data_IF_488401832540
#
_entry.id   IF_488401832540
#
_cell.length_a   1.000
_cell.length_b   1.000
_cell.length_c   1.000
_cell.angle_alpha   90.00
_cell.angle_beta   90.00
_cell.angle_gamma   90.00
#
_symmetry.space_group_name_H-M   'P 1'
#
loop_
_entity.id
_entity.type
_entity.pdbx_description
1 polymer ?
#
# COMPACT_ATOMS: atom_id res chain seq x y z
N UNK A 1 -27.31 -46.18 6.24
CA UNK A 1 -26.29 -45.39 5.47
C UNK A 1 -26.89 -44.75 4.24
N UNK A 2 -27.13 -43.23 4.60
CA UNK A 2 -28.20 -42.30 3.18
C UNK A 2 -28.68 -40.91 3.45
N UNK A 3 -27.71 -40.36 4.93
CA UNK A 3 -28.46 -39.09 5.30
C UNK A 3 -27.41 -37.86 4.68
N UNK A 4 -25.97 -39.04 4.04
CA UNK A 4 -25.21 -37.60 3.88
C UNK A 4 -24.99 -37.43 1.97
N UNK A 5 -26.11 -37.73 1.39
CA UNK A 5 -25.92 -37.39 0.35
C UNK A 5 -27.19 -36.09 -0.07
N UNK A 6 -28.26 -36.08 1.43
CA UNK A 6 -29.24 -35.13 0.74
C UNK A 6 -28.58 -33.91 1.15
N UNK A 7 -27.40 -33.25 1.73
CA UNK A 7 -26.69 -31.69 2.07
C UNK A 7 -25.83 -31.28 0.84
N UNK A 8 -25.40 -32.40 -0.29
CA UNK A 8 -24.87 -31.65 -0.96
C UNK A 8 -25.40 -31.41 -2.63
N UNK A 9 -26.76 -31.77 -2.18
CA UNK A 9 -28.40 -31.44 -3.05
C UNK A 9 -28.78 -29.71 -2.70
N UNK A 10 -28.53 -29.73 -1.84
CA UNK A 10 -28.96 -28.32 -1.28
C UNK A 10 -27.88 -27.15 -2.15
N UNK A 11 -27.02 -27.05 -1.95
CA UNK A 11 -25.67 -26.12 -2.39
C UNK A 11 -26.06 -25.98 -4.38
N UNK A 12 -26.73 -27.01 -5.09
CA UNK A 12 -26.97 -26.68 -6.21
C UNK A 12 -28.38 -26.59 -6.88
N UNK A 13 -29.26 -26.66 -6.03
CA UNK A 13 -30.59 -26.32 -6.32
C UNK A 13 -31.21 -25.02 -6.02
N UNK A 14 -30.88 -24.01 -6.10
CA UNK A 14 -30.85 -22.53 -6.28
C UNK A 14 -31.48 -22.36 -7.63
N UNK A 15 -32.84 -22.30 -8.04
CA UNK A 15 -33.37 -21.39 -9.46
C UNK A 15 -32.60 -20.91 -10.14
N UNK A 16 -31.73 -21.19 -11.25
CA UNK A 16 -30.89 -20.60 -12.35
C UNK A 16 -30.82 -18.96 -11.95
N UNK A 17 -32.28 -18.57 -12.06
CA UNK A 17 -32.63 -17.45 -11.87
C UNK A 17 -32.12 -16.16 -11.16
N UNK A 18 -32.10 -16.99 -9.71
CA UNK A 18 -32.08 -16.02 -8.61
C UNK A 18 -30.70 -15.93 -8.63
N UNK A 19 -29.64 -17.03 -8.77
CA UNK A 19 -28.02 -16.86 -8.91
C UNK A 19 -27.71 -15.90 -9.57
N UNK A 20 -28.66 -15.47 -11.20
CA UNK A 20 -28.58 -14.88 -12.21
C UNK A 20 -27.87 -13.22 -12.16
N UNK A 21 -29.32 -13.23 -10.88
CA UNK A 21 -29.99 -11.77 -10.64
C UNK A 21 -29.04 -11.49 -8.67
N UNK A 22 -28.80 -12.88 -8.67
CA UNK A 22 -27.33 -12.00 -7.16
C UNK A 22 -26.01 -11.42 -7.94
N UNK A 23 -25.87 -12.42 -9.34
CA UNK A 23 -24.50 -11.71 -9.85
C UNK A 23 -24.40 -10.00 -10.20
N UNK A 24 -25.89 -10.37 -11.49
CA UNK A 24 -25.60 -9.07 -11.66
C UNK A 24 -25.68 -8.02 -10.72
N UNK A 25 -26.12 -8.00 -9.35
CA UNK A 25 -26.54 -7.25 -8.39
C UNK A 25 -24.98 -6.76 -8.37
N UNK A 26 -24.38 -8.14 -8.12
CA UNK A 26 -22.74 -7.48 -7.50
C UNK A 26 -21.90 -6.98 -8.82
N UNK A 27 -22.22 -7.75 -9.83
CA UNK A 27 -21.21 -7.07 -10.95
C UNK A 27 -21.56 -5.17 -10.91
N UNK A 28 -23.30 -4.96 -10.69
CA UNK A 28 -23.35 -3.64 -11.06
C UNK A 28 -22.70 -2.86 -9.83
N UNK A 29 -22.77 -3.08 -8.22
CA UNK A 29 -22.01 -2.92 -7.37
C UNK A 29 -20.06 -2.76 -7.09
N UNK A 30 -20.05 -3.80 -8.28
CA UNK A 30 -18.14 -3.86 -8.32
C UNK A 30 -18.46 -3.00 -9.22
N UNK A 31 -18.25 -2.53 -10.43
CA UNK A 31 -18.69 -1.60 -11.25
C UNK A 31 -18.84 -0.28 -10.76
N UNK A 32 -19.50 0.23 -10.41
CA UNK A 32 -19.96 1.64 -9.39
C UNK A 32 -18.97 1.49 -8.34
N UNK A 33 -18.72 0.51 -7.44
CA UNK A 33 -17.13 0.87 -6.66
C UNK A 33 -16.20 1.19 -6.92
N UNK A 34 -15.75 0.26 -8.33
CA UNK A 34 -15.13 0.42 -9.65
C UNK A 34 -14.76 1.89 -9.73
N UNK A 35 -15.49 2.87 -10.51
CA UNK A 35 -15.46 3.94 -10.66
C UNK A 35 -15.11 4.81 -9.85
N UNK A 36 -16.27 4.74 -8.85
CA UNK A 36 -16.02 5.70 -7.56
C UNK A 36 -14.28 5.65 -6.95
N UNK A 37 -13.37 4.69 -7.11
CA UNK A 37 -12.24 4.37 -6.94
C UNK A 37 -11.09 4.81 -8.39
N UNK A 38 -11.79 4.70 -9.24
CA UNK A 38 -11.28 5.41 -10.80
C UNK A 38 -11.37 7.13 -10.48
N UNK A 39 -12.55 7.30 -10.41
CA UNK A 39 -12.19 9.10 -10.26
C UNK A 39 -10.92 9.44 -9.84
N UNK A 40 -10.72 9.84 -8.69
CA UNK A 40 -9.71 10.19 -8.35
C UNK A 40 -8.06 10.57 -9.08
N UNK A 41 -7.94 8.99 -9.37
CA UNK A 41 -6.85 8.71 -10.44
C UNK A 41 -7.26 9.72 -12.11
N UNK A 42 -8.53 9.28 -12.46
CA UNK A 42 -9.10 10.00 -13.84
C UNK A 42 -9.07 11.67 -13.36
N UNK A 43 -9.35 12.08 -12.29
CA UNK A 43 -9.07 13.22 -12.02
C UNK A 43 -7.61 13.96 -11.94
N UNK A 44 -6.61 13.53 -10.90
CA UNK A 44 -5.20 13.04 -11.39
C UNK A 44 -4.68 13.65 -12.78
N UNK A 45 -5.29 12.46 -13.55
CA UNK A 45 -4.52 12.42 -15.10
C UNK A 45 -5.06 13.21 -15.85
N UNK A 46 -6.08 13.78 -15.74
CA UNK A 46 -7.14 14.97 -16.59
C UNK A 46 -6.35 16.45 -15.84
N UNK A 47 -5.99 16.71 -15.00
CA UNK A 47 -5.98 17.62 -14.11
C UNK A 47 -3.94 17.92 -14.19
N UNK A 48 -3.09 16.74 -14.76
CA UNK A 48 -2.09 16.77 -15.20
C UNK A 48 -1.70 17.72 -16.46
N UNK A 49 -2.67 17.75 -17.30
CA UNK A 49 -2.92 18.37 -18.86
C UNK A 49 -3.42 19.59 -18.81
N UNK A 50 -4.11 20.44 -17.52
CA UNK A 50 -4.75 21.37 -16.99
C UNK A 50 -3.27 22.40 -17.28
N UNK A 51 -3.70 23.48 -17.86
CA UNK A 51 -2.84 24.92 -17.74
C UNK A 51 -3.03 25.27 -16.43
N UNK A 52 -2.25 26.25 -15.54
CA UNK A 52 -2.48 27.10 -14.35
C UNK A 52 -3.76 27.71 -14.34
N UNK A 53 -4.27 28.11 -15.46
CA UNK A 53 -5.46 29.36 -15.24
C UNK A 53 -6.32 28.43 -14.99
N UNK A 54 -6.88 27.27 -15.55
CA UNK A 54 -7.31 26.32 -15.44
C UNK A 54 -7.80 25.57 -14.08
N UNK A 55 -6.87 25.93 -13.00
CA UNK A 55 -7.01 24.58 -11.85
C UNK A 55 -7.22 26.31 -11.10
N UNK A 56 -7.50 27.42 -11.20
CA UNK A 56 -8.15 28.43 -10.50
C UNK A 56 -9.76 29.29 -10.58
N UNK A 57 -10.58 28.05 -11.93
CA UNK A 57 -11.71 28.72 -12.26
C UNK A 57 -12.29 28.14 -11.05
N UNK A 58 -13.78 28.91 -11.10
CA UNK A 58 -14.60 28.68 -9.65
C UNK A 58 -15.46 27.67 -10.28
N UNK A 59 -15.67 26.38 -11.25
CA UNK A 59 -16.24 25.77 -11.83
C UNK A 59 -14.91 24.49 -12.33
N UNK A 60 -14.18 23.76 -11.90
CA UNK A 60 -13.61 22.84 -12.59
C UNK A 60 -13.57 22.57 -13.31
N UNK A 61 -13.12 22.49 -14.87
CA UNK A 61 -13.76 21.66 -15.78
C UNK A 61 -13.20 20.26 -15.72
N UNK A 62 -14.06 19.14 -15.96
CA UNK A 62 -13.54 17.83 -16.04
C UNK A 62 -12.11 17.53 -17.00
N UNK A 63 -12.33 17.54 -17.45
CA UNK A 63 -11.48 17.49 -18.80
C UNK A 63 -10.71 18.68 -19.47
N UNK A 64 -9.61 18.89 -19.51
CA UNK A 64 -8.59 19.94 -20.10
C UNK A 64 -8.75 20.84 -21.27
N UNK A 65 -9.20 21.99 -21.26
CA UNK A 65 -9.15 22.41 -22.25
C UNK A 65 -8.62 24.18 -22.70
N UNK A 66 -7.11 23.89 -22.95
CA UNK A 66 -6.58 23.02 -24.22
C UNK A 66 -6.12 22.31 -22.99
N UNK A 67 -5.34 20.83 -24.25
CA UNK A 67 -4.79 19.94 -23.75
C UNK A 67 -3.34 20.34 -23.44
N UNK A 68 -2.69 20.55 -22.41
CA UNK A 68 -1.37 21.18 -22.43
C UNK A 68 -0.11 19.53 -21.85
N UNK A 69 0.46 18.89 -22.74
CA UNK A 69 1.47 18.36 -23.13
C UNK A 69 2.69 18.64 -22.41
N UNK A 70 2.98 19.61 -22.93
CA UNK A 70 4.37 20.62 -22.65
C UNK A 70 4.12 20.44 -20.92
N UNK A 71 3.39 20.62 -19.88
CA UNK A 71 3.61 20.04 -18.49
C UNK A 71 4.49 19.08 -17.73
N UNK A 72 4.54 17.84 -19.25
CA UNK A 72 5.20 16.72 -18.94
C UNK A 72 6.74 16.74 -19.12
N UNK A 73 7.12 18.08 -20.45
CA UNK A 73 8.58 17.96 -21.00
C UNK A 73 9.08 18.99 -19.83
N UNK A 74 7.86 20.16 -19.03
CA UNK A 74 8.69 21.14 -18.42
C UNK A 74 8.94 20.52 -16.83
N UNK A 75 7.99 19.31 -16.92
CA UNK A 75 7.89 18.32 -14.68
C UNK A 75 9.48 18.19 -15.02
N UNK A 76 9.78 17.66 -16.45
CA UNK A 76 11.23 16.79 -16.37
C UNK A 76 12.58 17.61 -16.39
N UNK A 77 12.34 18.78 -16.99
CA UNK A 77 13.31 19.59 -17.39
C UNK A 77 13.35 20.39 -15.82
N UNK A 78 12.55 21.11 -14.93
CA UNK A 78 12.31 21.97 -13.91
C UNK A 78 12.93 21.22 -12.67
N UNK A 79 13.12 19.82 -12.41
CA UNK A 79 13.12 18.94 -11.72
C UNK A 79 14.12 17.88 -11.94
N UNK A 80 15.18 17.22 -11.21
CA UNK A 80 16.05 16.13 -12.22
C UNK A 80 15.05 15.15 -11.48
N UNK A 81 14.43 14.71 -11.81
CA UNK A 81 13.07 13.54 -12.03
C UNK A 81 13.37 12.18 -11.98
N UNK A 82 14.07 11.67 -13.47
CA UNK A 82 15.23 10.87 -13.21
C UNK A 82 15.89 9.94 -12.12
N UNK A 83 16.77 11.34 -11.24
CA UNK A 83 17.50 11.10 -10.19
C UNK A 83 16.55 10.24 -8.79
N UNK A 84 15.34 11.32 -8.79
CA UNK A 84 14.54 11.07 -8.09
C UNK A 84 13.64 9.17 -8.03
N UNK A 85 13.29 9.55 -9.27
CA UNK A 85 12.75 8.28 -9.50
C UNK A 85 13.93 7.03 -9.32
N UNK A 86 15.46 7.26 -9.60
CA UNK A 86 16.22 5.91 -9.29
C UNK A 86 16.42 6.05 -8.33
N UNK A 87 16.67 6.95 -7.50
CA UNK A 87 16.92 7.34 -5.92
C UNK A 87 15.37 6.30 -4.74
N UNK A 88 14.17 6.55 -5.43
CA UNK A 88 13.42 6.09 -4.69
C UNK A 88 13.18 4.61 -5.09
N UNK A 89 13.76 4.48 -6.08
CA UNK A 89 13.66 2.76 -6.73
C UNK A 89 14.66 1.91 -5.93
N UNK A 90 15.60 2.34 -5.94
CA UNK A 90 16.76 1.79 -4.94
C UNK A 90 16.34 1.62 -3.67
N UNK A 91 16.21 2.89 -3.41
CA UNK A 91 15.99 2.73 -1.36
C UNK A 91 14.49 1.65 -1.36
N UNK A 92 13.60 1.86 -2.27
CA UNK A 92 12.06 0.89 -2.21
C UNK A 92 12.66 -0.74 -2.46
N UNK A 93 13.26 -0.63 -3.53
CA UNK A 93 13.59 -2.13 -3.78
C UNK A 93 14.47 -2.70 -2.42
N UNK A 94 15.30 -2.07 -2.10
CA UNK A 94 16.06 -2.80 -1.30
C UNK A 94 15.62 -3.14 0.47
N UNK A 95 14.95 -1.89 0.46
CA UNK A 95 14.06 -2.37 1.42
C UNK A 95 12.80 -3.03 1.40
N UNK A 96 12.28 -3.34 0.60
CA UNK A 96 11.29 -4.41 0.20
C UNK A 96 12.22 -5.79 0.64
N UNK A 97 13.43 -6.27 -0.10
CA UNK A 97 13.93 -7.09 0.14
C UNK A 97 14.84 -7.64 0.95
N UNK A 98 15.26 -6.78 1.95
CA UNK A 98 15.30 -7.01 3.09
C UNK A 98 14.19 -6.62 4.14
N UNK A 99 13.25 -6.35 4.30
CA UNK A 99 12.01 -6.69 5.22
C UNK A 99 11.77 -7.80 4.56
N UNK A 100 11.33 -8.22 3.53
CA UNK A 100 10.68 -9.99 3.61
C UNK A 100 12.06 -11.02 3.45
N UNK A 101 13.18 -10.66 3.20
CA UNK A 101 14.05 -11.73 3.58
C UNK A 101 14.17 -11.41 5.48
N UNK A 102 13.76 -10.51 6.48
CA UNK A 102 14.01 -10.28 7.83
C UNK A 102 12.77 -11.09 8.46
N UNK A 103 12.01 -10.79 7.98
CA UNK A 103 10.40 -11.02 8.34
C UNK A 103 10.19 -12.58 8.43
N UNK A 104 10.54 -13.10 6.99
CA UNK A 104 10.46 -14.31 6.73
C UNK A 104 10.74 -15.20 7.94
N UNK A 105 12.05 -14.93 7.81
CA UNK A 105 12.95 -15.52 8.98
C UNK A 105 12.37 -15.57 10.68
N UNK A 106 12.09 -14.15 10.80
CA UNK A 106 11.33 -13.77 12.15
C UNK A 106 10.08 -14.90 12.65
N UNK A 107 9.14 -14.43 11.32
CA UNK A 107 8.07 -15.55 11.07
C UNK A 107 7.99 -16.90 10.82
N UNK A 108 8.88 -17.50 10.86
CA UNK A 108 9.90 -19.08 10.68
C UNK A 108 9.84 -19.03 11.98
N UNK A 109 10.44 -18.82 12.83
CA UNK A 109 10.61 -18.70 14.30
C UNK A 109 9.94 -19.03 14.79
N UNK A 110 8.81 -18.00 14.76
CA UNK A 110 7.77 -18.03 15.80
C UNK A 110 6.58 -18.79 15.40
N UNK A 111 6.62 -19.15 14.20
CA UNK A 111 5.24 -19.92 14.00
C UNK A 111 5.90 -21.84 13.84
N UNK A 112 6.89 -22.11 13.80
CA UNK A 112 7.43 -23.22 14.04
C UNK A 112 8.92 -23.63 15.00
N UNK A 113 8.94 -22.52 15.40
CA UNK A 113 10.11 -23.36 16.35
C UNK A 113 10.02 -22.81 17.62
N UNK A 114 9.50 -23.89 18.81
CA UNK A 114 9.37 -23.79 19.93
C UNK A 114 10.74 -23.25 20.88
N UNK A 115 11.28 -22.09 21.14
CA UNK A 115 11.94 -21.13 22.11
C UNK A 115 12.06 -21.16 23.60
N UNK A 116 12.82 -20.73 24.11
CA UNK A 116 12.82 -20.46 25.61
C UNK A 116 12.44 -18.63 25.27
N UNK A 117 11.46 -18.17 25.57
CA UNK A 117 11.07 -16.98 25.88
C UNK A 117 10.53 -16.35 24.57
N UNK A 118 9.72 -17.61 23.71
CA UNK A 118 8.81 -16.71 23.07
C UNK A 118 7.60 -16.01 23.58
N UNK A 119 7.42 -16.26 23.81
CA UNK A 119 6.03 -15.87 24.59
C UNK A 119 6.47 -13.79 24.81
N UNK A 120 7.45 -13.74 25.55
CA UNK A 120 8.06 -12.61 25.89
C UNK A 120 8.34 -11.60 25.00
N UNK A 121 9.33 -12.02 23.76
CA UNK A 121 9.31 -11.74 22.56
C UNK A 121 7.93 -11.40 21.59
N UNK A 122 7.18 -12.21 21.63
CA UNK A 122 5.90 -11.70 21.10
C UNK A 122 5.14 -10.73 21.61
N UNK A 123 5.02 -10.95 23.02
CA UNK A 123 4.29 -9.88 23.52
C UNK A 123 5.06 -8.11 23.27
N UNK A 124 6.44 -8.53 23.53
CA UNK A 124 7.30 -7.16 22.76
C UNK A 124 7.04 -6.70 21.92
N UNK A 125 6.84 -7.43 20.68
CA UNK A 125 6.55 -7.46 19.21
C UNK A 125 4.95 -6.98 19.42
N UNK A 126 4.02 -7.26 19.71
CA UNK A 126 2.96 -6.72 19.90
C UNK A 126 2.77 -4.99 20.94
N UNK A 127 3.52 -5.20 21.92
CA UNK A 127 3.42 -3.29 22.23
C UNK A 127 4.31 -2.76 21.39
N UNK A 128 4.80 -2.87 20.34
CA UNK A 128 5.79 -2.37 19.43
C UNK A 128 4.63 -1.25 18.11
N UNK A 129 3.84 -2.14 18.43
CA UNK A 129 2.64 -2.13 17.04
C UNK A 129 1.75 -0.75 17.62
N UNK A 130 1.46 -0.60 18.99
CA UNK A 130 0.79 0.39 19.73
C UNK A 130 1.26 1.80 19.49
N UNK A 131 2.39 2.21 19.34
CA UNK A 131 3.07 3.30 19.72
C UNK A 131 2.55 4.24 18.29
N UNK A 132 1.79 5.16 17.80
CA UNK A 132 1.70 6.09 16.68
C UNK A 132 3.23 6.46 16.32
N UNK A 133 2.63 6.75 14.86
CA UNK A 133 3.94 6.82 14.17
C UNK A 133 4.46 8.17 14.47
N UNK A 134 3.52 9.02 14.52
CA UNK A 134 3.81 10.70 15.04
C UNK A 134 4.41 10.85 15.55
N UNK A 135 4.50 9.96 16.92
CA UNK A 135 5.38 10.44 18.32
C UNK A 135 6.64 10.00 18.19
N UNK A 136 7.25 9.10 16.78
CA UNK A 136 8.52 8.36 16.65
C UNK A 136 9.27 9.29 16.12
N UNK A 137 8.66 10.40 15.24
CA UNK A 137 9.45 10.90 14.58
C UNK A 137 10.60 11.73 15.17
N UNK A 138 10.25 13.34 16.06
CA UNK A 138 11.47 13.41 16.78
C UNK A 138 12.39 12.66 17.43
N UNK A 139 12.15 11.35 18.11
CA UNK A 139 12.97 10.37 17.82
C UNK A 139 13.89 10.00 16.85
N UNK A 140 13.53 9.74 16.13
CA UNK A 140 14.43 8.86 14.91
C UNK A 140 15.03 9.77 14.79
N UNK A 141 14.95 11.03 14.42
CA UNK A 141 15.91 12.26 13.76
C UNK A 141 16.61 12.16 14.79
N UNK A 142 17.06 12.30 16.12
CA UNK A 142 18.17 12.42 17.14
C UNK A 142 18.94 11.17 16.87
N UNK A 143 18.25 10.03 16.87
CA UNK A 143 18.86 8.60 16.69
C UNK A 143 19.86 8.78 15.83
N UNK A 144 18.91 9.09 14.34
CA UNK A 144 20.15 9.03 13.25
C UNK A 144 21.24 10.47 12.89
N UNK A 145 20.72 11.68 14.34
CA UNK A 145 22.07 12.31 13.98
C UNK A 145 22.97 12.10 14.76
N UNK A 146 22.66 11.34 16.22
CA UNK A 146 23.18 10.84 16.88
C UNK A 146 24.57 9.84 16.01
N UNK A 147 24.12 9.20 15.24
CA UNK A 147 24.78 7.88 14.59
C UNK A 147 25.40 8.56 13.16
N UNK A 148 25.26 9.86 12.99
CA UNK A 148 25.49 10.59 12.13
C UNK A 148 25.16 10.25 10.57
N UNK A 149 24.44 9.54 10.24
CA UNK A 149 23.88 8.93 9.01
C UNK A 149 22.55 9.84 8.66
N UNK A 150 22.39 11.20 9.02
CA UNK A 150 21.40 11.72 8.37
C UNK A 150 21.11 12.44 7.21
N UNK A 151 22.28 12.40 6.22
CA UNK A 151 22.58 12.84 4.72
C UNK A 151 22.24 11.74 4.14
N UNK A 152 22.39 10.21 4.13
CA UNK A 152 22.29 9.06 4.02
C UNK A 152 21.10 8.23 3.34
N UNK A 153 21.12 7.35 2.54
CA UNK A 153 19.78 6.65 2.38
C UNK A 153 19.69 5.33 3.75
N UNK A 154 20.35 5.71 4.66
CA UNK A 154 19.96 4.61 5.57
C UNK A 154 19.12 4.53 6.83
N UNK A 155 18.63 5.91 7.18
CA UNK A 155 17.20 6.29 8.18
C UNK A 155 16.26 5.25 7.41
N UNK A 156 16.40 5.40 5.57
CA UNK A 156 14.84 5.38 4.81
C UNK A 156 15.07 4.05 4.83
N UNK A 157 16.31 3.15 4.98
CA UNK A 157 16.04 1.33 4.40
C UNK A 157 16.17 1.07 5.52
N UNK A 158 17.05 0.99 6.17
CA UNK A 158 16.97 0.36 7.49
C UNK A 158 16.05 0.04 8.77
N UNK A 159 15.59 1.27 9.19
CA UNK A 159 14.58 0.75 9.57
C UNK A 159 13.02 0.16 9.15
N UNK A 160 12.80 -0.15 7.43
CA UNK A 160 12.03 -0.80 7.09
C UNK A 160 12.67 -2.23 6.56
N UNK A 161 14.11 -2.26 6.53
CA UNK A 161 14.46 -3.58 6.49
C UNK A 161 14.15 -4.74 8.14
N UNK A 162 14.28 -3.97 9.12
CA UNK A 162 14.11 -5.43 10.11
C UNK A 162 12.53 -5.47 10.27
N UNK A 163 12.78 -6.52 10.45
CA UNK A 163 11.08 -7.45 10.75
C UNK A 163 9.83 -6.72 11.41
N UNK A 164 9.44 -5.76 10.81
CA UNK A 164 7.80 -4.82 11.89
C UNK A 164 7.21 -5.42 12.34
N UNK A 165 6.30 -5.71 13.50
CA UNK A 165 5.25 -6.30 14.28
C UNK A 165 4.18 -6.76 13.27
N UNK A 166 3.85 -5.71 12.83
CA UNK A 166 2.92 -5.49 11.42
C UNK A 166 2.99 -6.99 10.24
N UNK A 167 4.47 -6.85 9.68
CA UNK A 167 4.85 -7.67 8.94
C UNK A 167 5.01 -8.91 9.42
N UNK A 168 5.56 -9.26 10.64
CA UNK A 168 5.71 -10.60 10.81
C UNK A 168 4.58 -11.92 10.92
N UNK A 169 3.30 -11.00 11.09
CA UNK A 169 2.01 -11.32 10.91
C UNK A 169 0.91 -11.80 9.64
N UNK A 170 1.07 -10.89 9.02
CA UNK A 170 0.66 -10.93 7.91
C UNK A 170 1.14 -11.50 6.52
#
# INVERSE_FOLDING_TARGET
MNTRLSFLGSYFRRKSTQVILEKILVYILLLTMGIIFIFPLFWMVATSFKDEAQLYIPKPKMLPNPLVWANYKEAWEKIPFALYMRNTTIITLSSVFLAVLSTSLVAFGFARINFKGRNFLFSLLLASMILPGMVQIIPRYFIWNWLHCLDTWIPLILPRALAGGFFVFL
#
